data_IF_595519440731
#
_entry.id   IF_595519440731
#
_cell.length_a   1.000
_cell.length_b   1.000
_cell.length_c   1.000
_cell.angle_alpha   90.00
_cell.angle_beta   90.00
_cell.angle_gamma   90.00
#
_symmetry.space_group_name_H-M   'P 1'
#
loop_
_entity.id
_entity.type
_entity.pdbx_description
1 polymer ?
#
# COMPACT_ATOMS: atom_id res chain seq x y z
N UNK A 1 -35.86 -28.70 51.66
CA UNK A 1 -36.03 -28.11 52.77
C UNK A 1 -35.05 -27.68 53.59
N UNK A 2 -35.03 -26.69 53.95
CA UNK A 2 -35.65 -25.33 54.67
C UNK A 2 -35.03 -24.15 54.58
N UNK A 3 -35.21 -23.24 54.72
CA UNK A 3 -35.43 -21.62 55.40
C UNK A 3 -34.32 -21.30 56.68
N UNK A 4 -33.97 -20.04 56.15
CA UNK A 4 -34.47 -18.94 56.07
C UNK A 4 -34.73 -18.20 57.80
N UNK A 5 -33.64 -17.26 57.74
CA UNK A 5 -34.01 -15.59 58.03
C UNK A 5 -32.96 -14.71 58.63
N UNK A 6 -32.31 -13.92 58.34
CA UNK A 6 -32.67 -12.55 57.87
C UNK A 6 -32.20 -11.74 59.17
N UNK A 7 -32.00 -10.69 59.55
CA UNK A 7 -31.42 -9.77 58.64
C UNK A 7 -30.28 -8.21 59.92
N UNK A 8 -29.62 -7.29 58.88
CA UNK A 8 -28.86 -6.36 59.64
C UNK A 8 -28.02 -5.72 58.32
N UNK A 9 -28.43 -4.90 58.32
CA UNK A 9 -27.75 -3.35 57.18
C UNK A 9 -26.72 -2.21 58.43
N UNK A 10 -25.84 -2.02 58.27
CA UNK A 10 -25.46 -0.80 57.86
C UNK A 10 -23.89 -0.24 58.05
N UNK A 11 -23.16 0.28 56.92
CA UNK A 11 -22.14 1.20 57.25
C UNK A 11 -20.84 1.49 56.61
N UNK A 12 -20.78 2.01 55.52
CA UNK A 12 -19.47 2.50 54.97
C UNK A 12 -18.46 3.48 55.56
N UNK A 13 -17.29 3.36 55.19
CA UNK A 13 -16.29 4.27 55.01
C UNK A 13 -15.49 3.69 54.97
N UNK A 14 -14.28 4.04 53.93
CA UNK A 14 -12.94 3.25 53.35
C UNK A 14 -12.28 5.07 53.69
N UNK A 15 -11.71 5.62 54.28
CA UNK A 15 -10.53 6.49 54.14
C UNK A 15 -9.50 6.11 52.89
N UNK A 16 -9.41 7.09 51.66
CA UNK A 16 -8.32 7.50 50.81
C UNK A 16 -7.14 7.96 51.90
N UNK A 17 -5.87 7.69 51.77
CA UNK A 17 -4.66 8.64 51.98
C UNK A 17 -3.28 9.00 50.82
N UNK A 18 -3.68 10.28 50.80
CA UNK A 18 -2.77 10.66 49.39
C UNK A 18 -1.29 10.69 50.10
N UNK A 19 -0.38 10.26 48.73
CA UNK A 19 1.38 10.55 49.19
C UNK A 19 1.42 11.32 48.14
N UNK A 20 2.00 12.25 48.14
CA UNK A 20 2.90 13.00 47.55
C UNK A 20 4.36 13.08 47.56
N UNK A 21 4.92 12.67 45.85
CA UNK A 21 6.32 13.11 46.20
C UNK A 21 6.91 13.56 44.87
N UNK A 22 8.25 14.53 44.78
CA UNK A 22 8.22 15.88 44.60
C UNK A 22 9.10 15.66 42.49
N UNK A 23 8.88 17.11 42.25
CA UNK A 23 8.77 17.63 40.79
C UNK A 23 10.51 17.73 40.53
N UNK A 24 10.84 16.95 39.67
CA UNK A 24 12.01 17.20 38.79
C UNK A 24 11.89 17.05 37.44
N UNK A 25 12.58 18.34 36.31
CA UNK A 25 11.60 18.88 35.22
C UNK A 25 12.27 17.57 33.87
N UNK A 26 10.97 17.87 32.88
CA UNK A 26 11.01 16.87 31.99
C UNK A 26 10.36 17.85 31.00
N UNK A 27 11.74 17.84 29.92
CA UNK A 27 11.23 19.02 28.71
C UNK A 27 10.33 18.78 27.65
N UNK A 28 9.22 19.01 27.40
CA UNK A 28 8.37 18.54 26.16
C UNK A 28 8.49 18.67 24.76
N UNK A 29 8.97 17.83 24.23
CA UNK A 29 8.80 17.53 22.95
C UNK A 29 7.63 17.50 22.00
N UNK A 30 6.66 18.29 21.78
CA UNK A 30 5.34 18.43 21.13
C UNK A 30 5.55 17.75 19.48
N UNK A 31 4.80 16.74 19.51
CA UNK A 31 3.72 16.39 18.52
C UNK A 31 2.54 16.38 18.51
N UNK A 32 1.75 17.08 18.17
CA UNK A 32 0.24 16.91 18.59
C UNK A 32 -0.06 17.68 17.78
N UNK A 33 -0.79 17.11 16.40
CA UNK A 33 -2.12 17.72 16.02
C UNK A 33 -3.14 17.56 16.47
N UNK A 34 -3.96 18.76 16.70
CA UNK A 34 -5.44 18.65 17.02
C UNK A 34 -6.04 19.85 16.16
N UNK A 35 -7.13 19.58 15.53
CA UNK A 35 -8.16 20.78 14.83
C UNK A 35 -9.09 20.89 16.28
N UNK A 36 -9.06 21.89 16.73
CA UNK A 36 -10.19 22.24 17.85
C UNK A 36 -10.53 23.42 16.36
N UNK A 37 -12.36 23.85 16.24
CA UNK A 37 -12.80 25.08 16.22
C UNK A 37 -12.82 25.82 16.93
N UNK A 38 -12.29 27.22 16.53
CA UNK A 38 -13.10 28.23 17.26
C UNK A 38 -13.41 29.64 16.54
N UNK A 39 -13.74 30.19 17.10
CA UNK A 39 -14.75 31.63 16.11
C UNK A 39 -14.16 32.52 15.57
N UNK A 40 -14.01 33.10 14.44
CA UNK A 40 -13.96 34.18 13.85
C UNK A 40 -13.60 35.17 14.59
N UNK A 41 -11.94 35.90 14.05
CA UNK A 41 -12.13 37.49 14.81
C UNK A 41 -11.14 38.01 13.29
N UNK A 42 -11.78 38.95 12.54
CA UNK A 42 -10.95 39.14 11.16
C UNK A 42 -10.19 40.23 11.15
N UNK A 43 -9.24 40.06 12.13
CA UNK A 43 -8.00 41.31 12.23
C UNK A 43 -6.53 40.86 12.65
N UNK A 44 -6.14 39.70 12.41
CA UNK A 44 -4.40 39.06 12.11
C UNK A 44 -4.11 38.99 11.04
N UNK A 45 -4.51 39.31 9.96
CA UNK A 45 -3.39 39.55 8.65
C UNK A 45 -2.22 40.08 8.76
N UNK A 46 -0.87 39.93 9.38
CA UNK A 46 0.45 40.51 8.91
C UNK A 46 1.44 39.62 9.72
N UNK A 47 2.76 39.46 8.99
CA UNK A 47 3.81 38.65 8.97
C UNK A 47 3.86 37.44 9.94
N UNK A 48 3.56 36.31 9.16
CA UNK A 48 4.35 35.74 8.86
C UNK A 48 5.07 35.18 7.37
N UNK A 49 6.03 35.19 7.59
CA UNK A 49 7.08 35.84 6.16
C UNK A 49 7.36 34.34 5.83
N UNK A 50 7.15 34.33 4.28
CA UNK A 50 7.29 33.08 3.22
C UNK A 50 8.80 33.15 2.86
N UNK A 51 9.70 32.64 4.64
CA UNK A 51 11.35 32.87 4.07
C UNK A 51 11.24 32.05 5.13
N UNK A 52 10.94 30.59 5.10
CA UNK A 52 11.57 28.92 5.24
C UNK A 52 12.36 29.18 3.98
N UNK A 53 13.71 29.24 4.48
CA UNK A 53 15.10 29.03 3.36
C UNK A 53 15.12 27.71 3.21
N UNK A 54 14.51 26.71 1.83
CA UNK A 54 14.21 25.85 1.64
C UNK A 54 15.54 25.50 1.44
N UNK A 55 15.61 24.28 2.42
CA UNK A 55 16.99 23.50 2.80
C UNK A 55 17.31 22.73 1.43
N UNK A 56 17.90 23.05 0.61
CA UNK A 56 18.20 22.19 -0.17
C UNK A 56 19.88 21.20 -0.38
N UNK A 57 18.92 20.12 -0.63
CA UNK A 57 19.98 18.78 -0.81
C UNK A 57 21.27 18.75 -1.71
N UNK A 58 22.35 18.41 -1.31
CA UNK A 58 23.75 18.64 -2.39
C UNK A 58 24.17 17.34 -2.25
N UNK A 59 23.81 16.18 -1.92
CA UNK A 59 24.47 14.73 -2.37
C UNK A 59 24.39 14.07 -3.50
N UNK A 60 25.35 14.36 -4.62
CA UNK A 60 25.34 14.25 -5.63
C UNK A 60 25.04 12.68 -6.03
N UNK A 61 25.23 11.92 -5.04
CA UNK A 61 25.01 10.36 -5.11
C UNK A 61 23.39 9.35 -4.85
N UNK A 62 23.37 8.40 -4.64
CA UNK A 62 21.54 7.54 -4.50
C UNK A 62 22.05 7.95 -2.90
N UNK A 63 23.30 7.52 -2.20
CA UNK A 63 23.39 7.48 -0.87
C UNK A 63 24.31 8.66 -0.11
N UNK A 64 24.18 9.65 0.85
CA UNK A 64 25.62 10.41 1.14
C UNK A 64 26.84 9.48 1.45
N UNK A 65 27.51 10.33 1.17
CA UNK A 65 29.23 9.56 1.59
C UNK A 65 29.79 9.26 3.23
N UNK A 66 28.57 10.13 4.04
CA UNK A 66 29.43 9.75 5.30
C UNK A 66 28.07 8.69 5.99
N UNK A 67 27.22 8.56 5.67
CA UNK A 67 26.52 7.30 5.54
C UNK A 67 26.95 5.92 4.84
N UNK A 68 27.36 5.76 3.90
CA UNK A 68 28.14 5.11 2.76
C UNK A 68 29.14 4.48 3.68
N UNK A 69 30.51 4.92 4.31
CA UNK A 69 31.26 4.89 5.63
C UNK A 69 31.07 4.37 6.63
N UNK A 70 30.05 4.71 7.32
CA UNK A 70 29.21 4.51 8.62
C UNK A 70 28.71 2.97 8.13
N UNK A 71 27.69 2.89 7.02
CA UNK A 71 27.15 1.33 6.65
C UNK A 71 28.31 0.12 6.42
N UNK A 72 29.77 0.57 5.61
CA UNK A 72 30.48 0.09 5.39
C UNK A 72 31.28 -0.96 6.90
N UNK A 73 31.47 0.26 7.97
CA UNK A 73 32.43 -0.30 8.71
C UNK A 73 31.57 -0.96 9.89
N UNK A 74 29.90 -0.45 9.84
CA UNK A 74 28.78 -1.46 10.50
C UNK A 74 28.39 -2.89 10.35
N UNK A 75 29.25 -2.81 8.71
CA UNK A 75 28.73 -3.75 8.07
C UNK A 75 27.29 -4.13 7.43
N UNK A 76 26.25 -3.07 7.32
CA UNK A 76 24.47 -2.54 7.12
C UNK A 76 24.79 -2.36 5.91
N UNK A 77 25.66 -3.37 4.81
CA UNK A 77 25.14 -3.03 3.37
C UNK A 77 23.94 -4.66 3.33
N UNK A 78 23.15 -3.89 2.32
CA UNK A 78 21.53 -4.84 1.96
C UNK A 78 22.25 -5.61 0.63
N UNK A 79 22.11 -6.54 0.18
CA UNK A 79 22.67 -7.43 -1.39
C UNK A 79 22.71 -6.65 -2.31
N UNK A 80 21.81 -6.06 -3.09
CA UNK A 80 22.29 -4.96 -3.76
C UNK A 80 23.23 -4.01 -4.03
N UNK A 81 23.68 -3.98 -2.53
CA UNK A 81 24.72 -2.41 -2.24
C UNK A 81 26.12 -2.84 -2.50
N UNK A 82 26.29 -4.59 -2.25
CA UNK A 82 27.69 -4.92 -1.80
C UNK A 82 28.31 -5.17 -3.54
N UNK A 83 30.11 -4.30 -3.34
CA UNK A 83 30.87 -5.10 -4.46
C UNK A 83 31.50 -6.27 -4.31
N UNK A 84 30.92 -7.19 -4.98
CA UNK A 84 31.55 -9.01 -5.11
C UNK A 84 30.74 -9.71 -3.97
N UNK A 85 29.46 -9.06 -3.54
CA UNK A 85 28.52 -9.54 -2.70
C UNK A 85 29.48 -9.36 -1.30
N UNK A 86 30.67 -8.75 -1.08
CA UNK A 86 31.36 -8.21 0.18
C UNK A 86 30.18 -7.34 1.18
N UNK A 87 29.92 -7.63 2.24
CA UNK A 87 29.33 -7.25 3.50
C UNK A 87 29.39 -5.95 4.10
N UNK A 88 31.04 -5.62 4.02
CA UNK A 88 31.83 -4.69 4.25
C UNK A 88 32.20 -3.55 3.23
N UNK A 89 32.04 -4.13 1.56
CA UNK A 89 32.40 -2.71 0.83
C UNK A 89 31.33 -2.19 -0.07
N UNK A 90 30.94 -1.11 -0.18
CA UNK A 90 30.18 -0.74 -1.41
C UNK A 90 30.64 0.16 -2.14
N UNK A 91 30.09 0.91 -3.54
CA UNK A 91 30.55 1.67 -4.36
C UNK A 91 29.63 3.23 -4.37
N UNK A 92 29.87 3.99 -4.79
CA UNK A 92 28.76 5.03 -4.91
C UNK A 92 27.55 5.01 -6.00
N UNK A 93 27.89 4.08 -6.99
CA UNK A 93 26.81 3.88 -7.98
C UNK A 93 25.89 2.54 -7.28
N UNK A 94 26.49 1.80 -6.18
CA UNK A 94 25.65 0.86 -5.39
C UNK A 94 24.73 1.19 -4.35
N UNK A 95 25.09 2.12 -3.62
CA UNK A 95 24.10 2.26 -2.28
C UNK A 95 23.07 3.15 -2.42
N UNK A 96 22.33 3.22 -2.14
CA UNK A 96 21.21 3.89 -1.73
C UNK A 96 20.81 4.46 -0.14
N UNK A 97 20.65 5.54 0.30
CA UNK A 97 20.04 5.91 1.33
C UNK A 97 19.04 5.59 2.29
N UNK A 98 19.84 4.87 3.32
CA UNK A 98 18.68 3.97 4.27
C UNK A 98 17.55 4.62 4.67
N UNK A 99 16.46 4.60 5.15
CA UNK A 99 15.35 5.14 5.89
C UNK A 99 15.77 5.63 7.31
N UNK A 100 16.03 6.65 7.72
CA UNK A 100 15.84 6.26 9.40
C UNK A 100 14.72 7.04 10.06
N UNK A 101 14.54 6.82 11.42
CA UNK A 101 12.97 6.43 11.92
C UNK A 101 13.65 8.14 12.99
N UNK A 102 14.87 8.53 13.25
CA UNK A 102 15.15 9.13 14.15
C UNK A 102 15.71 10.59 14.29
N UNK A 103 15.43 10.95 12.60
CA UNK A 103 16.31 11.88 12.19
C UNK A 103 15.42 13.17 12.82
N UNK A 104 16.18 14.48 13.67
CA UNK A 104 15.61 15.66 13.93
C UNK A 104 16.26 16.41 12.65
N UNK A 105 15.47 17.39 12.08
CA UNK A 105 15.72 18.47 11.11
C UNK A 105 16.98 19.56 11.68
N UNK A 106 17.38 19.39 12.89
CA UNK A 106 19.09 19.86 13.70
C UNK A 106 19.95 19.78 13.32
N UNK A 107 20.09 18.13 13.16
CA UNK A 107 21.10 17.50 13.02
C UNK A 107 21.68 16.67 11.32
N UNK A 108 20.30 17.15 10.22
CA UNK A 108 20.75 16.93 9.06
C UNK A 108 21.47 17.92 8.31
N UNK A 109 22.59 17.89 7.89
CA UNK A 109 23.19 18.74 7.05
C UNK A 109 22.39 18.40 5.22
N UNK A 110 22.69 19.88 4.65
CA UNK A 110 22.59 19.92 3.03
C UNK A 110 23.29 18.58 2.25
N UNK A 111 24.20 18.05 2.96
CA UNK A 111 24.97 17.22 2.31
C UNK A 111 24.52 16.08 2.48
N UNK A 112 23.66 15.66 3.31
CA UNK A 112 22.90 14.30 3.71
C UNK A 112 21.32 14.28 3.44
N UNK A 113 21.16 15.20 2.23
CA UNK A 113 19.69 15.13 1.10
C UNK A 113 20.15 15.27 -0.05
N UNK A 114 19.55 14.64 -0.61
CA UNK A 114 19.68 14.22 -2.34
C UNK A 114 18.88 15.37 -3.17
N UNK A 115 19.22 16.14 -3.99
CA UNK A 115 18.45 17.04 -4.62
C UNK A 115 17.17 16.13 -5.72
N UNK A 116 16.31 16.84 -6.38
CA UNK A 116 15.26 16.25 -6.79
C UNK A 116 15.80 15.69 -7.69
N UNK A 117 16.80 16.09 -8.75
CA UNK A 117 17.54 15.45 -9.88
C UNK A 117 17.62 13.56 -9.13
N UNK A 118 18.26 13.63 -8.16
CA UNK A 118 19.36 12.52 -7.42
C UNK A 118 18.02 11.66 -6.91
N UNK A 119 16.90 11.93 -6.34
CA UNK A 119 16.14 11.49 -6.07
C UNK A 119 15.20 10.90 -7.43
N UNK A 120 14.98 11.18 -7.80
CA UNK A 120 14.01 10.74 -9.91
C UNK A 120 14.99 9.69 -10.02
N UNK A 121 16.30 9.98 -10.13
CA UNK A 121 17.41 9.25 -10.97
C UNK A 121 17.24 7.84 -9.87
N UNK A 122 17.50 8.32 -8.72
CA UNK A 122 17.40 6.92 -7.19
C UNK A 122 16.08 5.58 -7.29
N UNK A 123 14.70 6.80 -7.57
CA UNK A 123 13.74 6.15 -7.62
C UNK A 123 13.49 5.28 -8.93
N UNK A 124 14.07 5.88 -10.16
CA UNK A 124 14.30 4.45 -11.32
C UNK A 124 15.36 3.45 -11.32
N UNK A 125 16.05 3.34 -10.49
CA UNK A 125 17.21 2.76 -10.21
C UNK A 125 16.42 1.94 -9.30
N UNK A 126 15.70 1.86 -8.31
CA UNK A 126 15.08 1.06 -7.42
C UNK A 126 13.63 0.28 -7.96
N UNK A 127 13.07 1.07 -9.07
CA UNK A 127 12.18 0.47 -9.68
C UNK A 127 12.69 -0.42 -10.65
N UNK A 128 13.38 0.00 -11.33
CA UNK A 128 14.49 -1.57 -12.26
C UNK A 128 14.43 -2.59 -11.83
N UNK A 129 14.55 -2.75 -10.13
CA UNK A 129 15.12 -4.15 -9.37
C UNK A 129 13.80 -4.97 -9.47
N UNK A 130 12.99 -4.25 -9.50
CA UNK A 130 11.32 -4.80 -9.61
C UNK A 130 11.58 -6.10 -10.29
N UNK A 131 11.78 -6.27 -11.43
CA UNK A 131 11.74 -7.35 -12.51
C UNK A 131 13.15 -7.96 -12.22
N UNK A 132 13.94 -8.00 -11.41
CA UNK A 132 15.50 -8.87 -11.46
C UNK A 132 14.88 -9.80 -10.83
N UNK A 133 15.41 -11.16 -11.80
CA UNK A 133 14.94 -12.40 -11.18
C UNK A 133 16.63 -12.93 -10.06
N UNK A 134 17.00 -11.98 -9.94
CA UNK A 134 18.55 -12.66 -9.43
C UNK A 134 18.16 -13.15 -7.88
N UNK A 135 17.35 -12.44 -7.61
CA UNK A 135 17.00 -12.89 -5.78
C UNK A 135 15.57 -12.65 -5.47
N UNK A 136 15.13 -13.55 -4.63
CA UNK A 136 13.84 -13.73 -4.36
C UNK A 136 12.57 -12.31 -4.47
N UNK A 137 11.41 -12.42 -4.11
CA UNK A 137 10.76 -10.92 -4.48
C UNK A 137 10.79 -9.93 -3.12
N UNK A 138 11.17 -11.11 -2.32
CA UNK A 138 10.62 -10.27 -1.04
C UNK A 138 11.79 -10.00 0.00
N UNK A 139 12.78 -10.26 -0.73
CA UNK A 139 14.41 -9.86 -0.77
C UNK A 139 14.44 -8.39 -1.40
N UNK A 140 13.90 -7.79 -2.80
CA UNK A 140 13.88 -7.15 -3.70
C UNK A 140 12.90 -6.35 -3.30
N UNK A 141 11.41 -6.45 -2.86
CA UNK A 141 10.86 -5.67 -1.88
C UNK A 141 11.39 -5.16 -0.48
N UNK A 142 11.64 -5.35 0.26
CA UNK A 142 12.28 -5.35 1.47
C UNK A 142 13.34 -3.93 0.99
N UNK A 143 14.09 -3.92 0.48
CA UNK A 143 15.51 -3.12 -0.30
C UNK A 143 14.44 -1.67 -0.87
N UNK A 144 13.88 -2.01 -1.64
CA UNK A 144 12.89 -1.26 -2.58
C UNK A 144 12.14 0.03 -1.55
N UNK A 145 11.42 -0.69 -0.67
CA UNK A 145 10.10 -0.44 0.41
C UNK A 145 11.46 0.46 1.39
N UNK A 146 12.19 -0.20 1.79
CA UNK A 146 13.03 0.77 2.65
C UNK A 146 13.22 2.32 2.01
N UNK A 147 13.84 1.95 1.09
CA UNK A 147 15.07 3.29 0.11
C UNK A 147 13.85 4.12 -0.12
N UNK A 148 12.69 3.85 -0.86
CA UNK A 148 11.35 4.56 -1.11
C UNK A 148 11.02 5.41 0.09
N UNK A 149 10.87 4.79 1.20
CA UNK A 149 10.87 5.58 2.19
C UNK A 149 11.72 6.91 2.83
N UNK A 150 12.65 6.41 2.46
CA UNK A 150 13.94 7.34 2.40
C UNK A 150 13.66 8.71 1.33
N UNK A 151 13.37 8.24 0.29
CA UNK A 151 13.38 9.14 -0.68
C UNK A 151 12.13 10.23 -0.55
N UNK A 152 11.27 9.79 0.35
CA UNK A 152 9.98 10.88 0.91
C UNK A 152 10.12 11.31 1.68
N UNK A 153 11.28 11.17 2.62
CA UNK A 153 11.76 11.02 3.91
C UNK A 153 12.82 12.91 3.33
N UNK A 154 13.37 12.77 2.28
CA UNK A 154 13.89 13.76 1.93
C UNK A 154 13.05 14.84 0.82
N UNK A 155 12.24 14.35 0.32
CA UNK A 155 10.87 15.11 -0.65
C UNK A 155 10.26 15.65 0.93
N UNK A 156 10.22 15.51 1.94
CA UNK A 156 9.85 16.02 2.91
C UNK A 156 10.77 17.19 3.67
N UNK A 157 11.48 16.60 4.04
CA UNK A 157 12.48 17.80 4.47
C UNK A 157 12.99 18.88 3.49
N UNK A 158 12.59 18.64 2.64
CA UNK A 158 13.44 19.77 1.69
C UNK A 158 12.09 20.53 0.96
N UNK A 159 10.99 20.14 1.41
CA UNK A 159 9.72 20.93 1.11
C UNK A 159 9.71 20.72 -0.40
N UNK A 160 9.94 19.75 -1.10
CA UNK A 160 9.57 19.26 -2.63
C UNK A 160 8.25 19.08 -2.61
N UNK A 161 7.34 20.25 -3.63
CA UNK A 161 5.87 19.71 -3.50
C UNK A 161 5.70 19.63 -5.58
N UNK A 162 6.53 19.99 -6.51
CA UNK A 162 6.98 20.15 -7.84
C UNK A 162 5.84 18.92 -8.71
N UNK A 163 5.63 19.49 -10.00
CA UNK A 163 5.25 18.17 -10.36
C UNK A 163 6.17 16.95 -10.41
N UNK A 164 7.68 16.96 -10.20
CA UNK A 164 8.02 15.51 -10.37
C UNK A 164 8.19 15.28 -9.10
N UNK A 165 8.06 16.01 -7.95
CA UNK A 165 7.74 15.09 -6.43
C UNK A 165 6.20 14.04 -6.89
N UNK A 166 5.21 15.12 -7.50
CA UNK A 166 3.87 13.96 -7.97
C UNK A 166 4.58 12.66 -8.35
N UNK A 167 5.21 12.73 -9.51
CA UNK A 167 5.77 11.51 -10.50
C UNK A 167 6.52 10.58 -9.41
N UNK A 168 7.39 11.07 -9.01
CA UNK A 168 8.10 10.22 -7.79
C UNK A 168 7.05 9.44 -6.62
N UNK A 169 6.39 10.29 -6.15
CA UNK A 169 4.85 9.59 -5.11
C UNK A 169 3.57 9.09 -5.80
N UNK A 170 3.71 9.00 -7.12
CA UNK A 170 2.85 8.36 -8.20
C UNK A 170 3.46 7.19 -8.02
N UNK A 171 4.50 7.02 -8.76
CA UNK A 171 5.49 5.65 -8.86
C UNK A 171 5.92 4.75 -7.55
N UNK A 172 5.99 5.52 -6.35
CA UNK A 172 5.89 4.85 -4.87
C UNK A 172 4.89 4.35 -4.88
N UNK A 173 3.80 4.57 -5.05
CA UNK A 173 2.56 4.16 -4.46
C UNK A 173 2.23 3.00 -5.73
N UNK A 174 2.69 3.07 -7.14
CA UNK A 174 2.61 1.92 -8.23
C UNK A 174 3.13 0.73 -7.77
N UNK A 175 4.39 1.05 -7.15
CA UNK A 175 5.57 0.24 -6.02
C UNK A 175 4.48 -0.52 -4.94
N UNK A 176 4.17 0.08 -4.32
CA UNK A 176 3.49 -0.74 -3.01
C UNK A 176 2.49 -1.15 -3.94
N UNK A 177 1.66 -0.35 -4.61
CA UNK A 177 0.08 -1.75 -5.41
C UNK A 177 0.81 -2.85 -5.81
N UNK A 178 1.62 -2.57 -6.85
CA UNK A 178 2.21 -4.12 -7.51
C UNK A 178 3.12 -5.22 -6.43
N UNK A 179 3.75 -4.65 -5.71
CA UNK A 179 4.07 -5.37 -4.67
C UNK A 179 3.33 -6.08 -3.45
N UNK A 180 2.10 -5.24 -3.16
CA UNK A 180 1.31 -6.09 -2.57
C UNK A 180 0.88 -7.63 -3.12
N UNK A 181 0.42 -6.83 -4.37
CA UNK A 181 -0.40 -8.09 -4.93
C UNK A 181 1.09 -8.69 -5.47
N UNK A 182 1.87 -8.90 -5.67
CA UNK A 182 3.00 -10.20 -6.06
C UNK A 182 3.10 -11.08 -4.63
N UNK A 183 3.48 -10.05 -3.53
CA UNK A 183 3.19 -11.04 -2.07
C UNK A 183 1.83 -11.60 -1.86
N UNK A 184 0.97 -10.79 -2.53
CA UNK A 184 -0.05 -12.30 -2.18
C UNK A 184 -0.50 -13.74 -2.83
N UNK A 185 0.55 -13.17 -3.71
CA UNK A 185 0.38 -14.44 -4.90
C UNK A 185 1.44 -15.66 -4.44
N UNK A 186 2.54 -14.41 -4.16
CA UNK A 186 3.54 -15.54 -3.77
C UNK A 186 3.48 -16.42 -1.79
N UNK A 187 2.55 -16.10 -1.44
CA UNK A 187 2.09 -16.31 0.19
C UNK A 187 2.11 -17.74 0.36
N UNK A 188 3.49 -18.45 0.63
CA UNK A 188 3.74 -19.76 1.47
C UNK A 188 2.57 -19.82 2.84
N UNK A 189 1.64 -19.97 2.86
CA UNK A 189 1.34 -20.72 4.73
C UNK A 189 0.24 -19.28 5.31
N UNK A 190 0.16 -19.18 6.18
CA UNK A 190 -0.60 -18.60 7.06
C UNK A 190 0.04 -17.50 7.45
N UNK A 191 1.37 -17.76 8.27
CA UNK A 191 2.30 -17.28 9.35
C UNK A 191 3.27 -16.38 9.10
N UNK A 192 4.10 -16.61 7.58
CA UNK A 192 5.16 -15.88 7.21
C UNK A 192 5.19 -14.87 6.71
N UNK A 193 4.53 -14.12 6.55
CA UNK A 193 4.26 -12.91 5.11
C UNK A 193 3.78 -11.86 5.70
N UNK A 194 2.71 -12.19 6.89
CA UNK A 194 1.35 -11.05 7.41
C UNK A 194 1.79 -9.87 7.75
N UNK A 195 3.19 -9.88 8.78
CA UNK A 195 3.90 -8.45 9.28
C UNK A 195 4.32 -7.46 7.73
N UNK A 196 4.81 -8.43 6.68
CA UNK A 196 5.72 -7.36 5.33
C UNK A 196 4.32 -7.03 4.80
N UNK A 197 3.05 -7.92 4.56
CA UNK A 197 1.85 -7.65 4.00
C UNK A 197 1.28 -5.89 4.66
N UNK A 198 1.16 -5.61 6.06
CA UNK A 198 0.80 -5.13 7.09
C UNK A 198 1.21 -3.77 6.43
N UNK A 199 2.86 -3.86 7.00
CA UNK A 199 3.98 -2.91 6.97
C UNK A 199 3.58 -2.70 5.37
N UNK A 200 3.60 -3.13 4.55
CA UNK A 200 3.66 -2.30 2.91
C UNK A 200 2.16 -1.77 2.50
N UNK A 201 1.27 -2.01 3.45
CA UNK A 201 -0.28 -1.68 3.25
C UNK A 201 0.04 -0.08 4.25
N UNK A 202 0.64 -0.07 5.45
CA UNK A 202 0.95 0.93 5.69
C UNK A 202 1.08 2.00 5.30
N UNK A 203 2.26 1.59 4.82
CA UNK A 203 3.27 2.73 3.74
C UNK A 203 2.45 3.10 2.45
N UNK A 204 1.63 2.41 1.68
CA UNK A 204 0.93 2.56 0.87
C UNK A 204 0.24 3.34 1.09
N UNK A 205 -0.95 3.94 2.03
CA UNK A 205 -1.36 4.59 2.68
C UNK A 205 -1.02 5.77 3.09
N UNK A 206 0.58 5.77 3.90
CA UNK A 206 0.95 6.61 4.22
C UNK A 206 1.55 7.90 2.62
N UNK A 207 1.66 6.53 1.84
CA UNK A 207 2.23 7.51 0.65
C UNK A 207 0.96 8.18 -0.07
N UNK A 208 -0.32 7.83 -0.59
CA UNK A 208 -1.06 8.38 -0.66
C UNK A 208 -1.56 9.35 -0.17
N UNK A 209 -1.30 9.72 1.37
CA UNK A 209 -1.57 10.62 1.92
C UNK A 209 -0.63 11.95 1.72
N UNK A 210 0.30 11.70 1.78
CA UNK A 210 1.44 12.53 1.00
C UNK A 210 1.20 13.28 -0.07
N UNK A 211 1.06 12.14 -1.03
CA UNK A 211 0.49 12.40 -2.57
C UNK A 211 -1.14 13.78 -2.35
N UNK A 212 -1.27 13.10 -1.52
CA UNK A 212 -2.97 14.50 -1.95
C UNK A 212 -2.55 15.55 -1.18
N UNK A 213 -1.53 16.15 0.10
CA UNK A 213 -1.40 16.72 -0.05
C UNK A 213 -0.40 17.60 -0.87
N UNK A 214 0.16 16.66 -1.48
CA UNK A 214 0.93 17.55 -2.69
C UNK A 214 -0.32 17.84 -3.82
N UNK A 215 -0.98 17.37 -4.01
CA UNK A 215 -2.34 17.25 -5.01
C UNK A 215 -3.08 18.73 -4.72
N UNK A 216 -3.26 18.62 -3.67
CA UNK A 216 -3.69 20.10 -3.04
C UNK A 216 -3.36 21.08 -3.24
N UNK A 217 -1.98 21.21 -2.68
CA UNK A 217 -1.19 22.12 -2.71
C UNK A 217 -0.92 22.83 -4.46
N UNK A 218 -0.91 21.72 -5.24
CA UNK A 218 -0.67 22.06 -6.59
C UNK A 218 -2.07 22.27 -7.24
N UNK A 219 -3.06 22.10 -6.46
CA UNK A 219 -4.42 22.56 -7.18
C UNK A 219 -4.62 24.05 -6.62
N UNK A 220 -4.41 24.41 -5.87
CA UNK A 220 -4.68 25.45 -5.37
C UNK A 220 -3.91 26.31 -5.46
N UNK A 221 -3.05 26.68 -6.40
CA UNK A 221 -1.67 26.90 -7.43
C UNK A 221 -2.33 26.78 -8.89
N UNK A 222 -3.32 26.54 -9.17
CA UNK A 222 -4.13 25.83 -10.38
C UNK A 222 -3.48 24.81 -11.27
N UNK A 223 -2.66 23.99 -10.68
CA UNK A 223 -1.58 22.84 -11.46
C UNK A 223 -2.97 21.61 -11.27
N UNK A 224 -3.69 21.34 -12.46
CA UNK A 224 -4.65 19.96 -12.62
C UNK A 224 -3.62 18.48 -13.31
N UNK A 225 -3.26 17.56 -12.61
CA UNK A 225 -2.90 16.79 -12.41
C UNK A 225 -3.74 15.59 -13.28
N UNK A 226 -3.26 14.81 -14.13
CA UNK A 226 -3.97 13.69 -15.24
C UNK A 226 -4.45 12.55 -14.33
N UNK A 227 -3.70 12.19 -13.33
CA UNK A 227 -3.94 10.58 -12.95
C UNK A 227 -4.46 10.85 -11.51
N UNK A 228 -4.75 12.71 -11.17
CA UNK A 228 -5.19 12.61 -9.33
C UNK A 228 -6.31 12.13 -9.18
N UNK A 229 -7.07 11.61 -10.12
CA UNK A 229 -8.17 11.10 -9.29
C UNK A 229 -8.44 9.50 -9.59
N UNK A 230 -7.62 9.13 -10.18
CA UNK A 230 -7.53 7.51 -10.04
C UNK A 230 -6.64 7.11 -8.63
N UNK A 231 -5.53 8.32 -8.57
CA UNK A 231 -5.64 7.88 -7.17
C UNK A 231 -5.85 7.88 -5.90
N UNK A 232 -6.94 9.25 -5.83
CA UNK A 232 -8.08 9.49 -5.21
C UNK A 232 -9.03 7.75 -4.98
N UNK A 233 -9.22 7.36 -5.81
CA UNK A 233 -10.32 6.08 -6.09
C UNK A 233 -8.96 4.70 -5.25
N UNK A 234 -8.14 4.81 -5.72
CA UNK A 234 -7.13 3.69 -4.28
C UNK A 234 -7.62 3.92 -3.13
N UNK A 235 -7.74 5.41 -2.55
CA UNK A 235 -7.88 5.06 -0.88
C UNK A 235 -9.41 4.64 -1.13
N UNK A 236 -10.72 4.56 -1.79
CA UNK A 236 -11.73 3.72 -1.20
C UNK A 236 -11.86 2.75 -1.77
N UNK A 237 -11.01 2.17 -2.59
CA UNK A 237 -10.68 0.67 -2.58
C UNK A 237 -9.90 0.09 -1.97
N UNK A 238 -9.47 0.54 -0.92
CA UNK A 238 -8.58 0.51 -0.05
C UNK A 238 -9.52 0.02 1.39
N UNK A 239 -10.97 0.49 1.06
CA UNK A 239 -12.18 -0.20 2.36
C UNK A 239 -12.76 -1.41 1.64
N UNK A 240 -12.40 -2.04 0.83
CA UNK A 240 -12.66 -3.22 0.84
C UNK A 240 -12.11 -4.14 1.36
N UNK A 241 -10.73 -4.29 1.87
CA UNK A 241 -10.24 -4.67 2.84
C UNK A 241 -10.56 -4.58 4.16
N UNK A 242 -10.62 -5.86 5.13
CA UNK A 242 -11.72 -5.21 6.16
C UNK A 242 -10.30 -5.68 7.15
N UNK A 243 -9.11 -6.07 6.86
CA UNK A 243 -8.02 -6.25 7.91
C UNK A 243 -6.71 -4.94 7.58
N UNK A 244 -7.07 -3.87 6.63
CA UNK A 244 -6.24 -2.86 6.67
C UNK A 244 -6.37 -2.24 7.82
N UNK A 245 -5.27 -1.91 8.85
CA UNK A 245 -5.90 -0.63 10.11
C UNK A 245 -6.72 0.58 9.32
N UNK A 246 -8.04 0.62 9.66
CA UNK A 246 -8.39 1.26 8.96
C UNK A 246 -7.92 3.08 9.60
N UNK A 247 -7.60 3.51 8.44
CA UNK A 247 -7.12 4.93 8.61
C UNK A 247 -8.13 6.14 9.67
N UNK A 248 -7.57 6.94 10.22
CA UNK A 248 -7.71 7.71 11.19
C UNK A 248 -9.10 8.31 11.15
N UNK A 249 -9.47 8.90 10.31
CA UNK A 249 -10.32 9.43 9.50
C UNK A 249 -11.01 8.45 8.77
N UNK A 250 -12.20 8.62 9.19
CA UNK A 250 -13.91 7.68 8.48
C UNK A 250 -14.10 8.36 6.75
N UNK A 251 -14.20 7.34 6.13
CA UNK A 251 -14.35 8.21 4.67
C UNK A 251 -16.03 8.82 4.29
N UNK A 252 -16.64 9.05 5.55
CA UNK A 252 -17.32 10.28 5.38
C UNK A 252 -17.26 11.69 5.53
N UNK A 253 -16.06 11.75 6.45
CA UNK A 253 -15.33 12.91 6.82
C UNK A 253 -14.06 13.04 5.64
N UNK A 254 -13.70 12.52 4.92
CA UNK A 254 -12.50 12.41 3.85
C UNK A 254 -13.31 13.32 2.95
N UNK A 255 -14.56 12.47 2.27
CA UNK A 255 -15.31 12.94 1.70
C UNK A 255 -15.76 14.44 1.09
N UNK A 256 -15.80 15.12 2.64
CA UNK A 256 -15.96 16.46 2.56
C UNK A 256 -14.59 17.46 2.14
N UNK A 257 -13.41 16.79 2.26
CA UNK A 257 -12.35 17.47 1.58
C UNK A 257 -11.92 17.47 0.36
N UNK A 258 -12.85 17.00 -0.62
CA UNK A 258 -12.46 16.49 -1.51
C UNK A 258 -13.94 17.30 -2.70
N UNK A 259 -12.70 17.81 -3.43
CA UNK A 259 -13.70 19.22 -4.84
C UNK A 259 -14.50 18.16 -5.49
N UNK A 260 -15.87 19.28 -5.77
CA UNK A 260 -17.07 18.43 -6.90
C UNK A 260 -16.22 17.30 -7.92
N UNK A 261 -15.32 18.37 -8.76
CA UNK A 261 -14.37 17.26 -10.13
C UNK A 261 -14.36 16.31 -9.77
N UNK A 262 -13.66 15.79 -8.54
CA UNK A 262 -12.74 14.76 -7.74
C UNK A 262 -13.91 13.78 -7.65
N UNK A 263 -15.20 13.91 -6.82
CA UNK A 263 -15.74 13.10 -6.83
C UNK A 263 -16.97 12.70 -8.04
N UNK A 264 -16.95 13.14 -8.87
CA UNK A 264 -17.81 13.04 -10.39
C UNK A 264 -16.89 12.70 -11.49
N UNK A 265 -15.86 12.25 -11.26
CA UNK A 265 -14.96 11.21 -12.25
C UNK A 265 -15.20 10.21 -12.02
N UNK A 266 -14.93 9.69 -13.09
CA UNK A 266 -15.10 8.14 -13.32
C UNK A 266 -14.65 7.25 -12.69
N UNK A 267 -13.06 7.55 -12.21
CA UNK A 267 -12.49 6.49 -11.61
C UNK A 267 -12.75 6.33 -9.73
N UNK A 268 -13.68 7.70 -9.25
CA UNK A 268 -13.96 7.84 -7.83
C UNK A 268 -15.50 7.24 -8.10
N UNK A 269 -16.56 7.53 -8.92
CA UNK A 269 -17.99 6.97 -9.61
C UNK A 269 -17.61 5.58 -9.28
N UNK A 270 -17.03 5.24 -10.14
CA UNK A 270 -16.39 3.23 -10.42
C UNK A 270 -16.14 2.70 -8.39
N UNK A 271 -14.74 3.36 -8.21
CA UNK A 271 -14.83 2.79 -6.63
C UNK A 271 -15.62 2.78 -5.63
N UNK A 272 -16.39 4.30 -5.61
CA UNK A 272 -17.79 4.44 -4.46
C UNK A 272 -18.56 3.41 -5.33
N UNK A 273 -18.85 2.87 -6.04
CA UNK A 273 -20.17 2.27 -6.44
C UNK A 273 -19.56 0.49 -6.57
N UNK A 274 -18.43 0.18 -6.44
CA UNK A 274 -17.89 -1.29 -5.98
C UNK A 274 -17.77 -1.36 -4.59
N UNK A 275 -17.32 -0.35 -4.12
CA UNK A 275 -17.41 -0.34 -2.38
C UNK A 275 -18.80 -0.75 -2.19
N UNK A 276 -19.84 -0.21 -2.39
CA UNK A 276 -21.46 -0.04 -2.36
C UNK A 276 -21.36 -1.16 -2.95
N UNK A 277 -21.31 -1.59 -3.96
CA UNK A 277 -21.86 -3.64 -4.16
C UNK A 277 -20.84 -4.62 -3.31
N UNK A 278 -19.91 -3.87 -3.04
CA UNK A 278 -19.03 -5.13 -1.78
C UNK A 278 -19.89 -5.04 -0.65
N UNK A 279 -20.43 -3.60 -0.02
CA UNK A 279 -20.66 -3.55 1.34
C UNK A 279 -22.37 -4.05 1.08
N UNK A 280 -23.25 -4.18 -0.06
CA UNK A 280 -24.80 -4.46 -0.06
C UNK A 280 -24.35 -6.19 -0.26
N UNK A 281 -22.96 -7.01 -0.58
CA UNK A 281 -23.36 -8.33 -0.87
C UNK A 281 -23.83 -8.70 -2.61
N UNK A 282 -23.64 -7.51 -3.40
CA UNK A 282 -24.15 -7.71 -4.71
C UNK A 282 -22.90 -8.21 -5.44
N UNK A 283 -22.49 -9.71 -5.48
CA UNK A 283 -21.50 -9.92 -6.00
C UNK A 283 -21.53 -10.00 -7.18
N UNK A 284 -22.40 -10.12 -8.06
CA UNK A 284 -22.65 -10.19 -9.62
C UNK A 284 -22.01 -9.27 -9.86
N UNK A 285 -22.86 -7.62 -9.69
CA UNK A 285 -22.81 -6.46 -9.77
C UNK A 285 -21.21 -6.39 -9.48
N UNK A 286 -20.64 -6.48 -8.57
CA UNK A 286 -19.51 -6.10 -8.25
C UNK A 286 -18.19 -6.56 -8.65
N UNK A 287 -18.28 -8.15 -9.22
CA UNK A 287 -17.71 -8.54 -10.48
C UNK A 287 -17.56 -8.40 -11.61
N UNK A 288 -18.93 -7.82 -12.08
CA UNK A 288 -19.09 -7.95 -13.39
C UNK A 288 -18.81 -6.06 -13.40
N UNK A 289 -18.79 -4.81 -12.76
CA UNK A 289 -18.58 -3.81 -12.98
C UNK A 289 -16.79 -4.00 -12.91
N UNK A 290 -16.26 -4.75 -11.98
CA UNK A 290 -15.06 -4.72 -11.89
C UNK A 290 -13.95 -5.37 -13.18
N UNK A 291 -14.84 -6.09 -14.02
CA UNK A 291 -14.36 -6.88 -15.12
C UNK A 291 -14.42 -5.79 -16.30
N UNK A 292 -15.21 -4.65 -16.39
CA UNK A 292 -15.76 -3.93 -17.38
C UNK A 292 -15.11 -2.98 -17.39
N UNK A 293 -14.73 -1.91 -16.00
CA UNK A 293 -14.80 -1.06 -16.05
C UNK A 293 -12.87 -1.04 -15.19
N UNK A 294 -12.24 -0.95 -14.64
CA UNK A 294 -11.39 -1.10 -13.26
C UNK A 294 -10.14 -1.06 -14.74
N UNK A 295 -9.36 0.31 -13.76
CA UNK A 295 -8.17 0.08 -14.34
C UNK A 295 -7.33 -0.90 -14.00
N UNK A 296 -5.73 -1.29 -15.28
CA UNK A 296 -4.85 -1.96 -14.65
C UNK A 296 -4.65 -1.67 -12.86
N UNK A 297 -4.01 -0.82 -12.31
CA UNK A 297 -3.67 -0.10 -11.11
C UNK A 297 -5.10 -0.59 -10.54
N UNK A 298 -6.63 -0.30 -10.47
CA UNK A 298 -7.23 -0.17 -9.09
C UNK A 298 -7.76 -1.50 -9.33
N UNK A 299 -7.57 -2.71 -10.35
CA UNK A 299 -7.57 -4.33 -10.36
C UNK A 299 -6.29 -4.33 -9.62
N UNK A 300 -4.82 -4.32 -9.81
CA UNK A 300 -4.00 -4.65 -9.11
C UNK A 300 -4.07 -4.84 -7.61
N UNK A 301 -4.47 -3.78 -7.08
CA UNK A 301 -4.59 -3.13 -5.61
C UNK A 301 -5.75 -3.78 -5.46
N UNK A 302 -6.72 -4.33 -5.88
CA UNK A 302 -7.73 -4.82 -5.20
C UNK A 302 -7.65 -6.46 -5.14
N UNK A 303 -7.43 -7.05 -6.35
CA UNK A 303 -6.97 -8.43 -6.18
C UNK A 303 -6.95 -9.60 -4.89
N UNK A 304 -5.09 -8.62 -4.31
CA UNK A 304 -5.11 -9.39 -2.86
C UNK A 304 -6.92 -9.38 -1.87
N UNK A 305 -8.12 -8.57 -1.89
CA UNK A 305 -9.08 -8.96 -1.25
C UNK A 305 -10.15 -9.76 -2.05
N UNK A 306 -10.07 -9.48 -3.31
CA UNK A 306 -11.30 -10.64 -3.92
C UNK A 306 -11.87 -11.80 -3.34
N UNK A 307 -11.06 -12.47 -2.42
CA UNK A 307 -11.26 -13.59 -1.88
C UNK A 307 -12.11 -13.05 -0.62
N UNK A 308 -12.29 -11.99 0.01
CA UNK A 308 -13.39 -11.42 1.03
C UNK A 308 -14.32 -11.39 -0.09
N UNK A 309 -14.71 -10.78 -1.17
CA UNK A 309 -15.59 -10.79 -1.74
C UNK A 309 -16.23 -11.84 -2.05
N UNK A 310 -15.75 -13.25 -2.70
CA UNK A 310 -15.81 -14.39 -2.73
C UNK A 310 -16.16 -15.15 -2.16
N UNK A 311 -15.69 -15.34 -0.63
CA UNK A 311 -16.47 -15.38 0.74
C UNK A 311 -17.89 -15.17 0.87
N UNK A 312 -17.84 -13.72 1.03
CA UNK A 312 -19.31 -13.11 1.37
C UNK A 312 -20.22 -13.06 -0.07
N UNK A 313 -19.78 -13.59 -1.08
CA UNK A 313 -20.83 -14.43 -2.41
C UNK A 313 -21.30 -15.79 -2.44
N UNK A 314 -20.32 -16.60 -1.52
CA UNK A 314 -20.40 -17.92 -1.35
C UNK A 314 -21.27 -17.91 0.05
N UNK A 315 -21.35 -17.12 1.09
CA UNK A 315 -21.91 -16.56 2.23
C UNK A 315 -23.35 -16.24 1.66
N UNK A 316 -23.48 -15.31 1.16
CA UNK A 316 -24.93 -14.48 0.57
C UNK A 316 -26.22 -16.32 -0.33
N UNK A 317 -24.81 -16.95 -1.04
CA UNK A 317 -25.44 -17.88 -1.71
C UNK A 317 -25.46 -18.97 -0.70
N UNK A 318 -25.30 -19.83 0.07
CA UNK A 318 -25.57 -20.56 0.90
C UNK A 318 -26.64 -20.47 1.72
N UNK A 319 -26.81 -19.03 2.43
CA UNK A 319 -27.92 -18.11 3.23
C UNK A 319 -29.02 -18.03 2.56
N UNK A 320 -29.29 -18.42 0.97
CA UNK A 320 -30.21 -17.85 0.24
C UNK A 320 -31.73 -18.52 0.28
N UNK A 321 -32.60 -18.09 0.65
CA UNK A 321 -34.06 -18.83 0.78
C UNK A 321 -34.47 -19.32 -0.24
N UNK A 322 -34.71 -18.68 -1.57
CA UNK A 322 -35.35 -19.12 -2.42
C UNK A 322 -35.12 -20.51 -3.42
N UNK A 323 -33.59 -20.60 -3.83
CA UNK A 323 -33.38 -21.76 -4.38
C UNK A 323 -32.93 -22.80 -3.87
N UNK A 324 -33.93 -23.67 -4.07
CA UNK A 324 -33.29 -25.45 -3.40
C UNK A 324 -32.56 -25.98 -4.22
N UNK A 325 -32.43 -25.65 -5.66
CA UNK A 325 -31.14 -26.21 -6.49
C UNK A 325 -30.35 -25.58 -6.21
N UNK A 326 -28.60 -26.79 -6.46
CA UNK A 326 -27.65 -26.55 -6.03
C UNK A 326 -27.55 -25.64 -7.53
N UNK A 327 -26.18 -24.86 -7.06
CA UNK A 327 -25.94 -23.91 -8.19
C UNK A 327 -24.62 -24.79 -9.04
N UNK A 328 -24.49 -24.49 -10.03
CA UNK A 328 -23.51 -25.24 -10.69
C UNK A 328 -22.12 -24.20 -10.68
N UNK A 329 -21.26 -24.95 -9.93
CA UNK A 329 -19.68 -24.08 -10.07
C UNK A 329 -19.05 -23.84 -10.61
N UNK A 330 -19.04 -24.30 -12.37
CA UNK A 330 -18.50 -23.63 -13.23
C UNK A 330 -19.42 -21.79 -13.51
N UNK A 331 -20.89 -22.05 -13.54
CA UNK A 331 -20.96 -20.78 -13.94
C UNK A 331 -20.75 -19.70 -12.90
N UNK A 332 -20.82 -20.20 -11.28
CA UNK A 332 -20.12 -19.24 -10.05
C UNK A 332 -18.88 -18.98 -10.47
N UNK A 333 -17.78 -19.91 -11.11
CA UNK A 333 -16.42 -19.56 -11.39
C UNK A 333 -16.39 -18.38 -12.15
N UNK A 334 -17.10 -18.39 -12.87
CA UNK A 334 -17.26 -17.74 -14.38
C UNK A 334 -17.93 -15.47 -13.28
N UNK A 335 -19.23 -15.98 -13.09
CA UNK A 335 -19.01 -14.67 -12.35
C UNK A 335 -18.00 -14.06 -10.68
N UNK A 336 -17.76 -15.15 -10.71
CA UNK A 336 -16.46 -14.98 -9.39
C UNK A 336 -15.30 -14.45 -9.79
N UNK A 337 -14.84 -14.65 -11.54
CA UNK A 337 -13.18 -14.56 -11.49
C UNK A 337 -12.62 -15.46 -10.98
N UNK A 338 -12.87 -16.46 -10.96
CA UNK A 338 -11.81 -17.13 -10.09
C UNK A 338 -12.26 -18.77 -11.02
N UNK A 339 -10.51 -19.53 -11.04
CA UNK A 339 -10.70 -20.49 -11.35
C UNK A 339 -11.66 -21.90 -10.28
N UNK A 340 -12.62 -22.69 -11.50
CA UNK A 340 -13.37 -23.55 -10.83
C UNK A 340 -12.89 -24.47 -9.92
N UNK A 341 -11.30 -24.93 -9.63
CA UNK A 341 -10.46 -25.78 -8.82
C UNK A 341 -10.46 -25.17 -7.74
N UNK A 342 -10.26 -23.76 -7.64
CA UNK A 342 -9.82 -22.68 -6.69
C UNK A 342 -10.96 -22.12 -5.66
N UNK A 343 -12.03 -22.24 -6.48
CA UNK A 343 -13.30 -22.36 -6.21
C UNK A 343 -14.17 -23.02 -4.86
N UNK A 344 -13.46 -24.33 -5.52
CA UNK A 344 -14.33 -25.50 -4.65
C UNK A 344 -13.03 -25.32 -3.59
N UNK A 345 -11.82 -25.68 -3.65
CA UNK A 345 -11.07 -25.31 -2.49
C UNK A 345 -11.44 -24.39 -1.39
N UNK A 346 -11.83 -23.20 -1.84
CA UNK A 346 -12.49 -22.12 -0.83
C UNK A 346 -13.84 -22.31 -0.57
N UNK A 347 -14.23 -23.17 -1.14
CA UNK A 347 -15.95 -23.43 -0.89
C UNK A 347 -15.44 -25.15 1.03
N UNK A 348 -14.48 -25.35 0.50
CA UNK A 348 -14.39 -26.32 0.99
C UNK A 348 -13.54 -25.73 2.24
N UNK A 349 -12.49 -24.47 2.00
CA UNK A 349 -11.65 -24.21 3.37
C UNK A 349 -12.99 -23.15 3.91
N UNK A 350 -13.99 -22.63 3.62
CA UNK A 350 -15.45 -22.12 3.96
C UNK A 350 -16.24 -23.04 4.82
N UNK A 351 -16.02 -24.40 4.48
CA UNK A 351 -16.93 -25.85 5.40
C UNK A 351 -18.02 -26.19 4.68
N UNK A 352 -17.51 -25.84 3.14
CA UNK A 352 -18.85 -26.23 2.27
C UNK A 352 -18.49 -27.48 1.59
N UNK A 353 -19.58 -28.59 1.34
CA UNK A 353 -19.28 -29.83 0.23
C UNK A 353 -19.81 -29.50 -1.22
N UNK A 354 -18.72 -29.70 -1.89
CA UNK A 354 -19.17 -29.64 -3.45
C UNK A 354 -19.41 -31.27 -3.86
N UNK A 355 -20.67 -31.23 -4.46
CA UNK A 355 -21.35 -32.40 -5.00
C UNK A 355 -20.83 -32.59 -6.50
N UNK A 356 -20.77 -33.69 -6.89
CA UNK A 356 -20.50 -33.78 -8.45
C UNK A 356 -21.54 -34.62 -9.44
N UNK A 357 -22.59 -34.35 -10.09
CA UNK A 357 -23.83 -35.11 -11.20
C UNK A 357 -22.79 -36.06 -11.60
N UNK A 358 -24.09 -36.79 -12.21
CA UNK A 358 -23.59 -38.14 -13.02
C UNK A 358 -23.01 -37.46 -14.56
N UNK A 359 -22.77 -36.19 -14.67
CA UNK A 359 -22.53 -35.91 -16.13
C UNK A 359 -20.98 -35.23 -15.82
N UNK A 360 -20.59 -35.08 -14.48
CA UNK A 360 -19.22 -34.49 -14.04
C UNK A 360 -19.10 -33.60 -14.20
N UNK A 361 -20.79 -32.77 -13.65
CA UNK A 361 -20.21 -31.38 -13.24
C UNK A 361 -20.53 -30.76 -11.72
N UNK A 362 -19.99 -29.86 -11.21
CA UNK A 362 -19.33 -30.03 -10.36
C UNK A 362 -20.75 -28.87 -9.73
N UNK A 363 -21.52 -29.34 -8.31
CA UNK A 363 -22.60 -28.53 -7.79
C UNK A 363 -22.07 -27.72 -6.70
N UNK A 364 -22.76 -27.23 -5.74
CA UNK A 364 -22.85 -26.21 -4.85
C UNK A 364 -24.11 -26.31 -4.18
N UNK A 365 -24.54 -27.36 -3.09
CA UNK A 365 -25.67 -27.53 -2.04
C UNK A 365 -25.52 -26.34 -1.51
N UNK A 366 -27.13 -25.83 -1.44
CA UNK A 366 -27.28 -24.47 -0.62
C UNK A 366 -27.60 -24.59 0.79
N UNK A 367 -27.57 -24.08 1.79
CA UNK A 367 -28.35 -24.22 3.48
C UNK A 367 -27.63 -25.49 4.08
N UNK A 368 -26.21 -25.44 3.58
CA UNK A 368 -25.22 -26.30 4.40
C UNK A 368 -25.05 -25.41 5.66
N UNK A 369 -25.02 -26.19 7.15
CA UNK A 369 -24.79 -26.07 8.30
C UNK A 369 -23.29 -25.56 9.07
N UNK A 370 -22.81 -26.12 8.16
CA UNK A 370 -21.24 -26.16 8.17
C UNK A 370 -20.21 -24.90 8.10
N UNK A 371 -21.22 -24.39 7.15
CA UNK A 371 -20.79 -22.55 6.83
C UNK A 371 -20.13 -22.08 8.28
N UNK A 372 -18.69 -21.57 7.75
CA UNK A 372 -17.72 -20.72 8.56
C UNK A 372 -16.76 -19.99 7.51
N UNK A 373 -17.00 -18.66 8.29
CA UNK A 373 -15.72 -17.75 7.53
C UNK A 373 -14.30 -18.29 8.12
N UNK A 374 -13.38 -18.48 6.97
CA UNK A 374 -12.35 -18.92 7.29
C UNK A 374 -11.22 -18.12 7.89
N UNK A 375 -11.00 -18.53 9.20
CA UNK A 375 -10.15 -17.97 9.89
C UNK A 375 -8.65 -17.72 10.00
N UNK A 376 -7.65 -18.18 8.84
CA UNK A 376 -6.48 -17.75 8.04
C UNK A 376 -6.86 -16.92 7.29
N UNK A 377 -5.72 -15.87 7.33
CA UNK A 377 -5.55 -15.13 5.56
C UNK A 377 -5.69 -16.05 4.52
N UNK A 378 -7.12 -16.32 3.97
CA UNK A 378 -6.72 -17.31 2.33
C UNK A 378 -5.72 -16.68 1.01
N UNK A 379 -5.43 -17.51 0.39
CA UNK A 379 -4.00 -17.23 -0.42
C UNK A 379 -4.65 -16.98 -1.28
N UNK A 380 -4.67 -15.26 -2.07
CA UNK A 380 -4.69 -14.58 -3.23
C UNK A 380 -4.95 -15.75 -4.26
N UNK A 381 -6.35 -16.31 -4.76
CA UNK A 381 -6.14 -16.83 -5.77
C UNK A 381 -6.26 -15.42 -7.11
N UNK A 382 -5.23 -15.77 -8.14
CA UNK A 382 -5.66 -14.90 -8.70
C UNK A 382 -6.70 -14.91 -10.19
N UNK A 383 -6.96 -13.97 -10.61
CA UNK A 383 -7.99 -13.31 -11.41
C UNK A 383 -7.63 -14.65 -13.04
N UNK A 384 -8.62 -15.10 -13.33
CA UNK A 384 -9.04 -15.74 -14.08
C UNK A 384 -7.90 -14.73 -15.96
N UNK A 385 -8.40 -13.46 -16.19
CA UNK A 385 -8.39 -12.90 -16.29
C UNK A 385 -6.40 -11.96 -16.40
N UNK A 386 -5.72 -12.91 -15.63
CA UNK A 386 -4.21 -12.01 -15.12
C UNK A 386 -3.78 -12.47 -16.31
N UNK A 387 -3.71 -13.85 -17.22
CA UNK A 387 -3.22 -14.11 -18.16
C UNK A 387 -3.09 -13.57 -19.72
N UNK A 388 -4.30 -12.01 -19.59
CA UNK A 388 -4.25 -10.84 -20.43
C UNK A 388 -3.47 -9.74 -20.09
N UNK A 389 -3.21 -9.42 -18.77
CA UNK A 389 -2.96 -8.16 -18.84
C UNK A 389 -1.26 -8.46 -18.16
N UNK A 390 -0.51 -9.10 -18.25
CA UNK A 390 0.68 -9.31 -17.89
C UNK A 390 1.54 -8.91 -19.23
N UNK A 391 0.93 -8.73 -20.61
CA UNK A 391 1.56 -8.40 -21.89
C UNK A 391 1.84 -7.16 -22.31
N UNK A 392 1.00 -6.51 -21.42
CA UNK A 392 0.93 -4.81 -21.49
C UNK A 392 2.37 -3.86 -20.52
N UNK A 393 2.81 -4.84 -19.54
CA UNK A 393 3.76 -3.71 -19.27
C UNK A 393 4.81 -3.42 -19.71
N UNK A 394 5.18 -1.64 -20.16
CA UNK A 394 6.30 -1.85 -20.88
C UNK A 394 8.09 -2.17 -20.89
N UNK A 395 8.03 -3.04 -21.89
CA UNK A 395 9.53 -3.80 -22.30
C UNK A 395 10.00 -2.08 -22.44
N UNK A 396 11.17 -2.16 -21.51
CA UNK A 396 12.37 -0.78 -22.32
C UNK A 396 12.70 -1.52 -23.00
N UNK A 397 12.37 -0.61 -24.20
CA UNK A 397 13.36 -0.49 -25.63
C UNK A 397 14.48 -1.36 -25.60
N UNK A 398 14.93 -2.49 -25.81
CA UNK A 398 16.17 -3.10 -25.88
C UNK A 398 16.97 -2.61 -27.47
N UNK A 399 17.38 -1.64 -27.83
CA UNK A 399 17.45 -1.12 -29.05
C UNK A 399 19.03 0.06 -28.97
N UNK A 400 19.76 -0.20 -28.53
CA UNK A 400 21.39 0.56 -29.19
C UNK A 400 22.79 -0.30 -28.76
N UNK A 401 22.70 -0.87 -29.82
CA UNK A 401 23.77 -1.69 -29.92
C UNK A 401 24.69 -0.78 -30.24
N UNK A 402 25.66 -0.64 -29.50
CA UNK A 402 27.07 0.34 -30.41
C UNK A 402 27.72 -1.00 -30.22
N UNK A 403 27.83 -0.93 -31.88
CA UNK A 403 29.28 -2.17 -32.73
C UNK A 403 30.02 -1.30 -32.54
N UNK A 404 30.93 -1.71 -31.58
CA UNK A 404 32.37 -1.25 -31.63
C UNK A 404 32.83 -1.71 -32.57
N UNK A 405 33.52 -1.49 -34.02
CA UNK A 405 34.19 -1.75 -34.77
C UNK A 405 35.46 -1.74 -34.38
N UNK A 406 36.63 -2.26 -34.13
CA UNK A 406 37.68 -2.63 -34.08
C UNK A 406 37.90 -3.37 -35.02
N UNK A 407 38.80 -2.74 -36.40
CA UNK A 407 39.65 -3.07 -37.25
C UNK A 407 41.03 -2.89 -37.83
N UNK A 408 41.90 -3.64 -37.49
CA UNK A 408 43.20 -3.30 -37.44
C UNK A 408 43.80 -2.80 -38.77
N UNK A 409 45.72 -2.36 -38.64
CA UNK A 409 46.18 -1.39 -39.11
C UNK A 409 46.55 -2.27 -40.50
N UNK A 410 46.98 -1.38 -41.79
CA UNK A 410 47.46 -1.66 -43.24
C UNK A 410 47.58 -0.54 -43.83
N UNK A 411 48.72 0.22 -43.70
CA UNK A 411 50.06 0.65 -44.88
C UNK A 411 49.61 1.23 -46.31
N UNK A 412 50.31 2.52 -46.26
CA UNK A 412 50.66 2.62 -47.33
C UNK A 412 50.06 3.33 -48.96
N UNK A 413 51.15 4.69 -48.67
CA UNK A 413 51.26 5.59 -49.93
C UNK A 413 49.97 6.41 -50.87
N UNK A 414 50.25 7.51 -50.75
CA UNK A 414 51.09 8.55 -51.51
C UNK A 414 51.07 9.84 -50.55
#
# INVERSE_FOLDING_TARGET
MESSSRVGKLGFRRAQTVRTHPASARSRVLLENSSSTRDSDPNYESRESLNSSNFVGTCPDMCPAKERIQRERLRDLAVFERVNGNPGKTSPSLAVKKFCRTLSSNEVHSSDLRPTLVLQNTLKYLLSLMDSSEHPFEVVHDFVFDRTRSIRQDLSMQNIINEEAIEMYEEMVKFHIISHQRLARHRSGPEDSSSLHYLNMEQLTKCLLSLYEVYDINRRLQFINKHEMEFHSFYILLHIGYKIPIMKESLSLWFRHLSSPILHSKEMRFARTLLRYFRMGDYKRFFGILETEASQLQLCLIEPFLNEARVQAISCINHSGYKLQPYPLEHLSEVLMIKEQELESLCCKCGLEVITDELGCKLLPVKQSSFHHPKSDIESYGLTSSDKFHSSLPRPDSSSNLQVNSSHGGTALF
#
